data_IF_717498979754
#
_entry.id   IF_717498979754
#
_cell.length_a   1.000
_cell.length_b   1.000
_cell.length_c   1.000
_cell.angle_alpha   90.00
_cell.angle_beta   90.00
_cell.angle_gamma   90.00
#
_symmetry.space_group_name_H-M   'P 1'
#
loop_
_entity.id
_entity.type
_entity.pdbx_description
1 polymer ?
#
# COMPACT_ATOMS: atom_id res chain seq x y z
N UNK A 1 10.45 1.52 28.98
CA UNK A 1 9.59 2.71 27.95
C UNK A 1 8.20 2.45 28.34
N UNK A 2 8.13 4.05 28.32
CA UNK A 2 6.43 4.22 28.56
C UNK A 2 6.03 4.78 27.33
N UNK A 3 5.04 4.61 27.16
CA UNK A 3 3.90 5.37 25.70
C UNK A 3 3.92 6.59 25.83
N UNK A 4 3.70 7.40 24.94
CA UNK A 4 3.47 8.72 24.97
C UNK A 4 2.83 9.03 24.04
N UNK A 5 1.30 9.62 24.38
CA UNK A 5 0.49 10.45 23.39
C UNK A 5 1.33 11.59 22.82
N UNK A 6 1.43 11.37 20.93
CA UNK A 6 1.38 12.60 20.50
C UNK A 6 0.48 13.53 19.98
N UNK A 7 -0.12 14.58 21.10
CA UNK A 7 -1.03 15.50 20.95
C UNK A 7 -1.05 16.09 19.96
N UNK A 8 -2.44 15.84 18.82
CA UNK A 8 -2.73 16.80 17.83
C UNK A 8 -2.70 18.18 18.48
N UNK A 9 -1.77 19.39 18.09
CA UNK A 9 -2.25 20.73 18.46
C UNK A 9 -3.33 20.74 17.91
N UNK A 10 -4.18 21.59 19.12
CA UNK A 10 -5.73 21.70 19.07
C UNK A 10 -6.23 22.52 17.64
N UNK A 11 -5.30 23.12 16.81
CA UNK A 11 -5.22 23.84 15.76
C UNK A 11 -5.17 23.76 14.22
N UNK A 12 -4.75 21.70 14.29
CA UNK A 12 -4.31 21.61 12.59
C UNK A 12 -5.55 20.90 12.37
N UNK A 13 -6.12 20.54 11.42
CA UNK A 13 -6.40 19.38 10.43
C UNK A 13 -6.11 17.75 10.71
N UNK A 14 -6.86 17.17 11.04
CA UNK A 14 -6.11 15.54 11.18
C UNK A 14 -6.94 14.70 10.43
N UNK A 15 -6.44 13.56 9.99
CA UNK A 15 -7.22 12.41 9.34
C UNK A 15 -8.11 11.53 10.50
N UNK A 16 -9.42 11.45 9.85
CA UNK A 16 -10.59 10.84 10.36
C UNK A 16 -9.92 9.30 11.39
N UNK A 17 -10.45 9.22 12.01
CA UNK A 17 -10.42 8.03 12.83
C UNK A 17 -10.36 6.68 11.44
N UNK A 18 -10.08 5.75 11.71
CA UNK A 18 -9.84 4.92 10.54
C UNK A 18 -9.74 3.39 10.29
N UNK A 19 -9.80 2.51 10.13
CA UNK A 19 -9.12 0.99 9.85
C UNK A 19 -8.98 1.06 8.72
N UNK A 20 -7.77 -0.24 8.28
CA UNK A 20 -7.68 -0.84 7.43
C UNK A 20 -6.93 -0.12 6.51
N UNK A 21 -6.21 1.30 6.82
CA UNK A 21 -5.19 1.85 6.24
C UNK A 21 -3.69 1.47 5.83
N UNK A 22 -3.10 2.07 5.19
CA UNK A 22 -1.65 2.07 5.62
C UNK A 22 -1.28 3.15 5.98
N UNK A 23 0.04 2.50 6.87
CA UNK A 23 1.09 3.87 6.84
C UNK A 23 2.48 3.81 6.62
N UNK A 24 3.15 4.26 5.78
CA UNK A 24 4.50 4.15 5.75
C UNK A 24 5.36 5.37 5.83
N UNK A 25 6.64 5.07 6.52
CA UNK A 25 7.57 6.04 7.15
C UNK A 25 8.38 6.55 5.70
N UNK A 26 8.42 7.64 5.27
CA UNK A 26 9.71 7.85 4.01
C UNK A 26 9.88 9.69 4.47
N UNK A 27 11.57 9.59 4.20
CA UNK A 27 12.35 11.20 4.38
C UNK A 27 11.71 11.40 5.52
N UNK A 28 11.50 10.72 6.55
CA UNK A 28 11.20 11.35 8.21
C UNK A 28 10.26 12.10 8.56
N UNK A 29 8.84 11.52 7.22
CA UNK A 29 7.15 11.31 7.52
C UNK A 29 6.60 10.18 7.38
N UNK A 30 5.33 10.49 8.21
CA UNK A 30 5.02 8.98 8.20
C UNK A 30 3.55 9.58 6.55
N UNK A 31 3.36 8.74 6.18
CA UNK A 31 2.18 9.04 5.22
C UNK A 31 1.26 7.89 5.10
N UNK A 32 -0.10 8.14 5.03
CA UNK A 32 -1.01 7.79 5.86
C UNK A 32 -2.69 7.91 4.70
N UNK A 33 -2.77 6.26 3.95
CA UNK A 33 -3.42 5.86 2.55
C UNK A 33 -4.80 5.55 3.24
N UNK A 34 -5.65 5.73 2.92
CA UNK A 34 -7.14 5.54 2.55
C UNK A 34 -7.50 4.38 4.06
N UNK A 35 -8.17 3.31 3.90
CA UNK A 35 -8.75 2.90 4.70
C UNK A 35 -10.08 2.95 4.75
N UNK A 36 -11.04 2.93 5.85
CA UNK A 36 -12.60 3.03 6.11
C UNK A 36 -12.52 3.99 7.55
N UNK A 37 -13.82 4.71 6.98
CA UNK A 37 -14.29 4.90 8.50
C UNK A 37 -15.73 4.70 8.92
N UNK A 38 -15.93 3.39 9.52
CA UNK A 38 -17.25 2.53 9.99
C UNK A 38 -17.33 1.79 8.05
N UNK A 39 -18.23 2.16 7.78
CA UNK A 39 -18.81 1.63 5.93
C UNK A 39 -18.25 3.12 5.31
N UNK A 40 -18.12 3.97 5.48
CA UNK A 40 -17.19 5.00 4.27
C UNK A 40 -16.04 4.51 4.43
N UNK A 41 -15.39 4.11 3.06
CA UNK A 41 -14.44 4.21 1.96
C UNK A 41 -13.39 5.40 2.09
N UNK A 42 -12.43 5.49 2.22
CA UNK A 42 -11.32 6.28 2.29
C UNK A 42 -10.49 6.70 1.52
N UNK A 43 -10.44 7.39 0.49
CA UNK A 43 -9.33 7.80 -0.55
C UNK A 43 -8.40 9.14 -0.04
N UNK A 44 -8.33 9.67 1.36
CA UNK A 44 -7.50 10.71 1.15
C UNK A 44 -6.31 10.57 1.45
N UNK A 45 -5.09 11.09 1.50
CA UNK A 45 -3.63 10.88 1.88
C UNK A 45 -2.84 11.76 2.55
N UNK A 46 -2.56 11.63 3.52
CA UNK A 46 -1.97 12.43 4.53
C UNK A 46 -0.59 12.29 5.10
N UNK A 47 -0.20 13.37 5.31
CA UNK A 47 1.39 13.47 5.81
C UNK A 47 1.21 13.49 7.25
N UNK A 48 2.26 13.01 8.66
CA UNK A 48 2.61 13.46 9.59
C UNK A 48 4.14 13.85 9.94
N UNK A 49 4.27 15.23 9.89
CA UNK A 49 5.70 15.39 9.90
C UNK A 49 6.26 15.25 11.40
N UNK A 50 7.19 14.42 11.21
CA UNK A 50 7.53 14.09 12.81
C UNK A 50 8.69 15.05 13.04
N UNK A 51 8.93 15.84 12.46
CA UNK A 51 9.77 17.31 12.99
C UNK A 51 9.10 18.01 13.78
N UNK A 52 7.65 18.31 13.21
CA UNK A 52 7.16 19.44 14.22
C UNK A 52 5.53 18.81 14.73
N UNK A 53 5.06 17.54 14.57
CA UNK A 53 4.37 17.03 15.30
C UNK A 53 2.83 17.36 14.35
N UNK A 54 2.94 17.87 13.13
CA UNK A 54 1.56 18.36 12.14
C UNK A 54 1.40 17.23 10.81
N UNK A 55 0.08 16.98 11.23
CA UNK A 55 -0.81 16.38 9.95
C UNK A 55 -1.08 17.10 8.94
N UNK A 56 -0.88 16.50 7.84
CA UNK A 56 -1.42 17.69 6.50
C UNK A 56 -2.04 17.00 5.55
N UNK A 57 -3.27 17.38 5.26
CA UNK A 57 -3.67 16.51 3.78
C UNK A 57 -2.99 17.02 2.64
N UNK A 58 -2.56 15.95 1.66
CA UNK A 58 -1.86 16.00 1.10
C UNK A 58 -2.54 16.07 -0.23
N UNK A 59 -2.66 16.78 -1.12
CA UNK A 59 -3.12 16.79 -2.84
C UNK A 59 -2.65 16.29 -3.90
N UNK A 60 -1.89 15.23 -4.29
CA UNK A 60 -0.95 14.54 -5.19
C UNK A 60 -1.71 15.29 -6.53
N UNK A 61 -1.01 15.55 -7.44
CA UNK A 61 -0.96 15.01 -8.82
C UNK A 61 -1.10 13.72 -9.27
N UNK A 62 -1.69 13.29 -10.89
CA UNK A 62 -1.54 12.64 -12.03
C UNK A 62 -2.43 11.22 -11.65
N UNK A 63 -2.09 10.03 -11.61
CA UNK A 63 -3.23 8.98 -11.46
C UNK A 63 -3.40 8.18 -10.10
N UNK A 64 -3.75 9.24 -9.54
CA UNK A 64 -4.17 9.10 -7.79
C UNK A 64 -5.19 7.68 -7.46
N UNK A 65 -5.03 6.62 -6.61
CA UNK A 65 -5.19 5.52 -6.51
C UNK A 65 -6.52 5.99 -6.14
N UNK A 66 -7.87 5.11 -6.73
CA UNK A 66 -8.99 4.82 -5.67
C UNK A 66 -9.14 4.64 -4.39
N UNK A 67 -10.62 4.87 -3.91
CA UNK A 67 -10.53 4.33 -2.51
C UNK A 67 -9.69 2.87 -1.77
N UNK A 68 -8.40 2.76 -0.93
CA UNK A 68 -8.10 1.83 -1.05
C UNK A 68 -8.37 1.14 0.81
N UNK A 69 -8.63 0.02 0.90
CA UNK A 69 -8.65 -0.75 2.10
C UNK A 69 -7.76 -1.82 2.07
N UNK A 70 -7.30 -2.26 3.25
CA UNK A 70 -6.64 -4.20 3.28
C UNK A 70 -5.57 -4.05 2.19
N UNK A 71 -4.81 -2.85 1.75
CA UNK A 71 -3.50 -2.56 0.65
C UNK A 71 -2.53 -2.44 1.37
N UNK A 72 -1.25 -2.77 1.26
CA UNK A 72 -0.18 -2.51 1.56
C UNK A 72 1.00 -1.67 1.10
N UNK A 73 1.73 -0.97 1.76
CA UNK A 73 2.71 -0.32 0.84
C UNK A 73 4.36 -0.09 1.57
N UNK A 74 5.17 -0.11 0.63
CA UNK A 74 6.25 -0.06 1.12
C UNK A 74 7.31 1.37 0.51
N UNK A 75 8.32 1.63 1.24
CA UNK A 75 9.14 2.91 0.73
C UNK A 75 10.30 2.48 0.27
N UNK A 76 10.44 3.41 -1.18
CA UNK A 76 11.79 2.94 -1.30
C UNK A 76 12.73 4.22 -1.88
N UNK A 77 13.83 4.59 -1.90
CA UNK A 77 14.03 6.09 -1.89
C UNK A 77 12.97 7.11 -2.16
N UNK A 78 13.05 8.07 -3.00
CA UNK A 78 12.20 8.92 -3.12
C UNK A 78 10.55 8.46 -3.16
N UNK A 79 10.25 7.15 -3.21
CA UNK A 79 8.73 6.62 -3.53
C UNK A 79 8.02 5.76 -2.36
N UNK A 80 6.69 5.59 -2.68
CA UNK A 80 6.06 4.69 -1.80
C UNK A 80 5.18 3.91 -3.20
N UNK A 81 5.29 2.83 -2.67
CA UNK A 81 4.96 1.93 -3.66
C UNK A 81 3.36 1.53 -2.54
N UNK A 82 2.50 1.32 -3.44
CA UNK A 82 0.79 0.72 -3.09
C UNK A 82 0.31 -0.63 -3.60
N UNK A 83 0.48 -1.47 -3.17
CA UNK A 83 -0.40 -2.70 -3.54
C UNK A 83 -1.09 -2.91 -3.30
N UNK A 84 -2.31 -3.58 -4.23
CA UNK A 84 -3.41 -4.33 -3.65
C UNK A 84 -4.51 -3.18 -2.99
N UNK A 85 -5.29 -3.99 -2.38
CA UNK A 85 -6.51 -3.64 -1.35
C UNK A 85 -7.82 -3.92 -2.23
N UNK A 86 -9.06 -3.12 -1.63
CA UNK A 86 -10.03 -3.29 -2.28
C UNK A 86 -10.54 -2.28 -3.20
N UNK A 87 -10.35 -2.54 -4.34
CA UNK A 87 -10.77 -1.54 -5.43
C UNK A 87 -12.07 -1.89 -5.30
N UNK A 88 -13.35 -0.96 -5.83
CA UNK A 88 -14.67 -0.33 -5.83
C UNK A 88 -15.02 -1.95 -6.87
N UNK A 89 -14.86 -2.74 -6.65
CA UNK A 89 -16.12 -4.13 -6.95
C UNK A 89 -16.26 -4.76 -8.85
N UNK A 90 -15.16 -3.89 -9.43
CA UNK A 90 -14.34 -4.84 -10.92
C UNK A 90 -13.26 -4.44 -11.39
N UNK A 91 -12.26 -5.04 -10.94
CA UNK A 91 -10.92 -4.96 -11.55
C UNK A 91 -10.14 -5.94 -11.39
N UNK A 92 -10.63 -7.45 -11.90
CA UNK A 92 -10.08 -8.62 -12.19
C UNK A 92 -8.71 -8.69 -13.22
N UNK A 93 -8.30 -7.43 -13.80
CA UNK A 93 -7.60 -7.10 -15.40
C UNK A 93 -6.96 -6.12 -15.13
N UNK A 94 -6.76 -5.04 -13.48
CA UNK A 94 -5.98 -4.02 -13.82
C UNK A 94 -4.90 -4.60 -12.59
N UNK A 95 -3.54 -4.43 -12.61
CA UNK A 95 -2.47 -4.54 -11.19
C UNK A 95 -2.89 -3.33 -10.80
N UNK A 96 -3.17 -3.58 -9.67
CA UNK A 96 -2.96 -2.56 -8.74
C UNK A 96 -2.10 -1.64 -7.91
N UNK A 97 -0.82 -1.33 -8.29
CA UNK A 97 0.27 -0.90 -7.94
C UNK A 97 0.07 0.43 -8.46
N UNK A 98 0.23 1.40 -7.19
CA UNK A 98 0.75 2.79 -7.42
C UNK A 98 2.01 3.14 -6.81
N UNK A 99 2.06 4.22 -7.68
CA UNK A 99 3.77 4.80 -7.29
C UNK A 99 3.41 6.11 -6.95
N UNK A 100 3.55 6.63 -5.88
CA UNK A 100 3.70 8.30 -5.41
C UNK A 100 5.33 8.50 -5.45
N UNK A 101 5.62 9.56 -5.38
CA UNK A 101 6.84 10.29 -5.55
C UNK A 101 6.80 11.06 -4.73
N UNK A 102 7.38 11.17 -3.48
CA UNK A 102 7.59 12.11 -2.40
C UNK A 102 8.15 13.52 -2.88
N UNK A 103 8.88 13.86 -3.77
CA UNK A 103 9.86 14.88 -4.06
C UNK A 103 8.69 15.66 -4.97
N UNK A 104 7.95 14.88 -5.91
CA UNK A 104 7.17 16.02 -6.79
C UNK A 104 6.02 16.08 -6.50
N UNK A 105 5.39 15.33 -5.49
CA UNK A 105 4.36 15.13 -5.14
C UNK A 105 2.82 14.38 -6.25
N UNK A 106 3.50 13.89 -6.69
CA UNK A 106 2.98 13.16 -7.93
C UNK A 106 2.81 11.48 -7.84
N UNK A 107 1.20 11.24 -8.42
CA UNK A 107 0.77 9.75 -8.04
C UNK A 107 0.89 8.83 -9.83
N UNK A 108 2.04 7.99 -9.92
CA UNK A 108 1.21 6.90 -11.55
C UNK A 108 1.06 5.67 -10.93
N UNK A 109 -0.36 5.21 -12.10
CA UNK A 109 -0.19 3.80 -11.85
C UNK A 109 0.84 3.13 -12.62
N UNK A 110 1.34 2.19 -12.20
CA UNK A 110 2.31 1.08 -13.07
C UNK A 110 1.50 0.53 -13.96
N UNK A 111 2.08 0.49 -15.05
CA UNK A 111 1.43 -0.15 -16.52
C UNK A 111 2.69 -1.43 -16.96
N UNK A 112 1.99 -2.39 -16.57
CA UNK A 112 3.08 -3.75 -17.48
C UNK A 112 2.96 -3.87 -18.38
N UNK A 113 3.91 -4.37 -19.12
CA UNK A 113 3.72 -4.75 -20.82
C UNK A 113 2.96 -6.09 -21.37
N UNK A 114 2.20 -5.92 -22.17
CA UNK A 114 0.61 -7.04 -22.43
C UNK A 114 1.55 -8.46 -22.08
N UNK A 115 0.78 -8.81 -21.62
CA UNK A 115 1.23 -10.65 -21.79
C UNK A 115 2.07 -10.66 -20.45
N UNK A 116 2.41 -9.40 -19.75
CA UNK A 116 3.58 -10.54 -18.09
C UNK A 116 2.65 -10.97 -16.96
N UNK A 117 3.56 -11.27 -16.57
CA UNK A 117 2.63 -11.97 -15.41
C UNK A 117 2.98 -11.75 -13.89
N UNK A 118 1.74 -10.83 -13.57
CA UNK A 118 2.02 -10.24 -12.71
C UNK A 118 1.01 -10.39 -11.38
N UNK A 119 1.07 -10.34 -10.19
CA UNK A 119 0.59 -10.60 -9.08
C UNK A 119 -1.61 -9.77 -9.87
N UNK A 120 -2.24 -10.52 -9.49
CA UNK A 120 -3.36 -10.25 -9.55
C UNK A 120 -4.09 -9.38 -8.70
N UNK A 121 -5.04 -8.46 -8.54
CA UNK A 121 -5.98 -7.94 -7.19
C UNK A 121 -5.83 -8.98 -6.08
N UNK A 122 -5.64 -8.53 -5.14
CA UNK A 122 -5.67 -9.07 -3.69
C UNK A 122 -5.97 -8.21 -2.35
N UNK A 123 -6.18 -8.56 -1.37
CA UNK A 123 -6.43 -7.41 0.04
C UNK A 123 -6.10 -8.24 1.32
N UNK A 124 -5.45 -7.83 2.43
CA UNK A 124 -4.51 -8.62 3.45
C UNK A 124 -3.54 -9.40 2.89
N UNK A 125 -3.25 -9.30 2.54
CA UNK A 125 -1.88 -9.40 1.96
C UNK A 125 -0.58 -8.48 2.97
N UNK A 126 0.45 -8.93 3.31
CA UNK A 126 1.50 -8.46 3.50
C UNK A 126 2.40 -8.06 2.62
N UNK A 127 3.43 -6.94 2.79
CA UNK A 127 4.20 -6.39 1.51
C UNK A 127 5.82 -6.11 3.06
N UNK A 128 6.71 -6.30 1.64
CA UNK A 128 8.10 -6.05 2.46
C UNK A 128 9.05 -5.74 1.61
N UNK A 129 9.75 -4.60 2.19
CA UNK A 129 11.08 -4.06 1.16
C UNK A 129 11.91 -4.85 1.97
N UNK A 130 12.90 -5.38 0.45
CA UNK A 130 13.67 -6.67 0.58
C UNK A 130 14.99 -6.38 -0.64
N UNK A 131 16.04 -6.22 -0.43
CA UNK A 131 16.88 -6.13 -1.46
C UNK A 131 16.59 -5.50 -3.17
N UNK A 132 16.38 -4.43 -2.75
CA UNK A 132 15.60 -3.69 -4.10
C UNK A 132 14.73 -4.03 -4.50
N UNK A 133 13.77 -4.89 -3.48
CA UNK A 133 12.37 -5.16 -3.97
C UNK A 133 11.37 -5.13 -3.21
N UNK A 134 9.96 -4.89 -3.73
CA UNK A 134 9.29 -4.81 -2.69
C UNK A 134 8.73 -6.30 -2.84
N UNK A 135 8.41 -7.13 -1.97
CA UNK A 135 7.83 -8.55 -1.48
C UNK A 135 6.74 -8.42 -1.22
N UNK A 136 6.01 -9.17 -1.73
CA UNK A 136 4.15 -9.79 -1.30
C UNK A 136 3.98 -10.75 -1.36
N UNK A 137 3.29 -11.20 0.01
CA UNK A 137 3.01 -13.00 0.48
C UNK A 137 1.47 -12.70 0.69
N UNK A 138 1.15 -13.56 0.04
CA UNK A 138 -0.60 -14.43 0.34
C UNK A 138 -1.75 -13.23 -0.01
N UNK A 139 -2.55 -13.22 0.86
CA UNK A 139 -3.73 -12.50 0.81
C UNK A 139 -5.24 -13.29 -0.08
N UNK A 140 -6.10 -12.59 0.31
CA UNK A 140 -7.43 -12.95 -0.23
C UNK A 140 -8.18 -12.08 -1.75
N UNK A 141 -8.17 -13.44 -2.59
CA UNK A 141 -8.17 -13.13 -4.04
C UNK A 141 -10.05 -13.81 -4.42
N UNK A 142 -10.96 -12.63 -4.08
CA UNK A 142 -12.77 -13.03 -3.90
C UNK A 142 -12.89 -14.51 -4.92
N UNK A 143 -13.12 -14.59 -5.66
CA UNK A 143 -13.41 -15.83 -5.99
C UNK A 143 -12.58 -16.93 -5.77
N UNK A 144 -11.02 -16.95 -5.89
CA UNK A 144 -9.73 -17.84 -5.78
C UNK A 144 -9.78 -18.06 -4.36
N UNK A 145 -9.82 -17.57 -3.12
CA UNK A 145 -9.82 -17.53 -1.48
C UNK A 145 -8.59 -16.86 -1.57
N UNK A 146 -7.73 -17.46 -0.30
CA UNK A 146 -6.64 -16.93 0.17
C UNK A 146 -5.35 -17.52 -0.52
N UNK A 147 -4.27 -16.99 -0.94
CA UNK A 147 -3.00 -17.12 -1.97
C UNK A 147 -1.65 -17.55 -0.93
N UNK A 148 -0.69 -18.38 -1.26
CA UNK A 148 0.15 -18.82 -1.05
C UNK A 148 1.51 -18.67 -1.86
N UNK A 149 0.88 -17.45 -2.77
CA UNK A 149 2.17 -16.66 -3.98
C UNK A 149 3.17 -16.23 -3.36
N UNK A 150 4.46 -15.80 -3.08
CA UNK A 150 5.50 -14.88 -3.05
C UNK A 150 5.66 -14.50 -4.22
N UNK A 151 5.54 -12.80 -4.49
CA UNK A 151 6.10 -12.10 -5.74
C UNK A 151 7.16 -10.76 -5.27
N UNK A 152 7.60 -10.72 -6.22
CA UNK A 152 8.79 -9.60 -5.92
C UNK A 152 8.46 -8.53 -6.97
N UNK A 153 8.31 -7.39 -6.82
CA UNK A 153 8.67 -6.25 -7.44
C UNK A 153 9.91 -5.81 -7.35
N UNK A 154 10.69 -5.57 -8.44
CA UNK A 154 12.20 -4.91 -8.80
C UNK A 154 12.50 -3.53 -8.82
N UNK A 155 12.44 -3.03 -7.89
CA UNK A 155 11.61 -1.35 -8.20
C UNK A 155 12.98 -0.67 -9.50
N UNK A 156 13.97 -1.00 -9.89
CA UNK A 156 14.85 -0.96 -11.24
C UNK A 156 14.91 -0.64 -11.96
N UNK A 157 14.30 -2.65 -12.55
CA UNK A 157 13.80 -2.87 -13.95
C UNK A 157 11.87 -2.77 -13.91
N UNK A 158 11.56 -2.21 -12.86
CA UNK A 158 10.02 -2.24 -12.55
C UNK A 158 9.01 -3.29 -13.37
N UNK A 159 9.89 -4.57 -12.77
CA UNK A 159 9.24 -5.89 -13.17
C UNK A 159 8.83 -6.55 -12.43
N UNK A 160 7.16 -7.46 -12.11
CA UNK A 160 7.02 -8.48 -11.45
C UNK A 160 7.41 -10.11 -11.50
N UNK A 161 7.95 -10.57 -10.50
CA UNK A 161 8.76 -11.96 -10.54
C UNK A 161 8.03 -13.16 -9.66
N UNK A 162 7.23 -14.05 -10.15
CA UNK A 162 6.84 -14.96 -9.05
C UNK A 162 7.55 -15.81 -8.64
N UNK A 163 8.37 -15.80 -6.93
CA UNK A 163 9.20 -16.12 -6.12
C UNK A 163 8.84 -17.68 -6.33
N UNK A 164 7.43 -18.03 -5.49
CA UNK A 164 7.50 -19.01 -5.20
C UNK A 164 5.74 -19.26 -5.26
N UNK A 165 5.01 -20.67 -5.26
CA UNK A 165 3.70 -21.10 -5.51
C UNK A 165 3.81 -22.50 -5.03
N UNK A 166 2.58 -23.23 -4.36
CA UNK A 166 2.13 -24.10 -4.32
C UNK A 166 2.84 -25.20 -3.12
N UNK A 167 2.92 -26.54 -3.12
CA UNK A 167 2.56 -27.16 -1.85
C UNK A 167 4.10 -26.85 -0.46
N UNK A 168 4.65 -26.73 -1.66
CA UNK A 168 5.96 -26.75 -0.40
C UNK A 168 6.68 -25.58 0.05
N UNK A 169 5.22 -24.23 -0.07
CA UNK A 169 5.16 -23.28 0.54
C UNK A 169 4.51 -22.89 1.44
N UNK A 170 4.63 -21.98 2.54
CA UNK A 170 3.89 -21.61 3.26
C UNK A 170 2.59 -21.72 2.93
N UNK A 171 1.32 -22.13 3.92
CA UNK A 171 -0.23 -22.28 3.14
C UNK A 171 -0.54 -21.12 3.00
N UNK A 172 -1.48 -21.15 2.41
CA UNK A 172 -2.53 -19.53 1.86
C UNK A 172 -2.84 -19.20 2.93
N UNK A 173 -2.74 -17.37 3.15
CA UNK A 173 -3.35 -17.20 4.06
C UNK A 173 -3.90 -15.19 3.85
N UNK A 174 -4.29 -14.58 4.76
CA UNK A 174 -4.47 -13.15 4.27
C UNK A 174 -4.67 -12.62 5.89
N UNK A 175 -4.19 -11.17 6.19
CA UNK A 175 -4.41 -10.44 7.07
C UNK A 175 -3.46 -11.43 8.14
N UNK A 176 -2.07 -11.43 7.77
CA UNK A 176 -1.22 -11.56 8.82
C UNK A 176 0.05 -10.32 8.16
N UNK A 177 0.86 -10.36 9.33
CA UNK A 177 1.86 -9.27 8.78
C UNK A 177 2.67 -9.80 9.07
N UNK A 178 4.39 -9.60 7.93
CA UNK A 178 5.65 -9.65 7.81
C UNK A 178 6.31 -8.32 8.61
#
# INVERSE_FOLDING_TARGET
MMWCSVASSSESECPSARSKHSATLVGGDIYLLGGRNGNLPLKDFWRYRLSDNKWEQLHPSGECPPSLQEHSAVAHKDCIYVFGGEVGFSAENEIPLWIYNVKTNHWRKFCSQRGANVPRGRRGHSALLYRGAMLIYGGYRDLKGSSNELWAFHFETESWHLLSCGKNCPPARHKHSA
#
